data_IF_188585727754
#
_entry.id   IF_188585727754
#
_cell.length_a   1.000
_cell.length_b   1.000
_cell.length_c   1.000
_cell.angle_alpha   90.00
_cell.angle_beta   90.00
_cell.angle_gamma   90.00
#
_symmetry.space_group_name_H-M   'P 1'
#
loop_
_entity.id
_entity.type
_entity.pdbx_description
1 polymer ?
#
# COMPACT_ATOMS: atom_id res chain seq x y z
N UNK A 1 -7.38 -12.98 39.70
CA UNK A 1 -7.57 -13.06 38.18
C UNK A 1 -7.18 -12.02 37.58
N UNK A 2 -5.91 -11.81 37.15
CA UNK A 2 -4.71 -11.04 36.58
C UNK A 2 -5.58 -10.64 35.06
N UNK A 3 -5.83 -9.29 35.38
CA UNK A 3 -6.22 -8.70 34.33
C UNK A 3 -5.24 -9.02 33.06
N UNK A 4 -5.61 -9.49 31.65
CA UNK A 4 -4.22 -9.65 30.84
C UNK A 4 -4.21 -7.94 30.36
N UNK A 5 -3.33 -7.68 30.16
CA UNK A 5 -2.83 -6.23 29.32
C UNK A 5 -3.20 -6.38 27.73
N UNK A 6 -4.51 -6.78 27.62
CA UNK A 6 -4.29 -6.93 25.69
C UNK A 6 -3.83 -5.49 25.56
N UNK A 7 -2.87 -6.13 24.54
CA UNK A 7 -1.81 -4.79 24.24
C UNK A 7 -3.01 -3.69 22.53
N UNK A 8 -4.15 -4.95 22.45
CA UNK A 8 -5.52 -4.38 21.41
C UNK A 8 -6.05 -3.58 22.07
N UNK A 9 -6.65 -3.65 23.38
CA UNK A 9 -7.43 -2.94 24.15
C UNK A 9 -7.11 -1.86 25.02
N UNK A 10 -5.97 -1.42 25.07
CA UNK A 10 -5.67 -0.71 25.88
C UNK A 10 -6.26 0.56 25.40
N UNK A 11 -6.82 1.29 25.61
CA UNK A 11 -7.49 2.47 24.81
C UNK A 11 -6.46 3.51 25.71
N UNK A 12 -5.97 4.32 24.67
CA UNK A 12 -5.08 5.55 25.30
C UNK A 12 -5.88 6.54 26.30
N UNK A 13 -5.44 6.66 27.13
CA UNK A 13 -6.13 7.67 28.55
C UNK A 13 -5.58 9.65 27.81
N UNK A 14 -5.52 8.95 26.59
CA UNK A 14 -4.95 10.76 26.15
C UNK A 14 -6.26 10.79 24.90
N UNK A 15 -6.99 11.73 25.78
CA UNK A 15 -7.93 12.59 24.52
C UNK A 15 -6.84 13.33 23.37
N UNK A 16 -6.48 12.61 22.01
CA UNK A 16 -5.96 13.40 21.36
C UNK A 16 -7.23 13.48 20.84
N UNK A 17 -7.72 14.45 20.46
CA UNK A 17 -9.11 15.30 19.65
C UNK A 17 -8.07 16.02 18.48
N UNK A 18 -7.90 15.40 17.06
CA UNK A 18 -7.89 16.50 15.85
C UNK A 18 -8.81 16.80 15.66
N UNK A 19 -8.78 17.51 15.65
CA UNK A 19 -9.97 18.85 14.81
C UNK A 19 -9.90 18.44 13.83
N UNK A 20 -11.56 17.98 13.40
CA UNK A 20 -12.08 18.37 12.17
C UNK A 20 -11.61 19.05 11.41
N UNK A 21 -10.88 19.01 9.91
CA UNK A 21 -10.67 20.30 9.28
C UNK A 21 -12.15 20.21 8.33
N UNK A 22 -12.40 21.61 7.91
CA UNK A 22 -13.48 22.12 7.32
C UNK A 22 -13.16 21.88 6.30
N UNK A 23 -13.21 20.85 5.47
CA UNK A 23 -13.34 20.63 3.97
C UNK A 23 -14.86 20.57 3.39
N UNK A 24 -14.92 21.50 1.86
CA UNK A 24 -15.80 21.86 1.37
C UNK A 24 -16.35 20.22 0.49
N UNK A 25 -17.52 19.57 1.36
CA UNK A 25 -18.11 18.38 0.71
C UNK A 25 -18.40 18.50 -0.86
N UNK A 26 -19.07 19.50 -1.05
CA UNK A 26 -19.72 19.68 -2.62
C UNK A 26 -18.24 19.12 -3.41
N UNK A 27 -16.98 19.97 -3.00
CA UNK A 27 -15.82 19.75 -4.03
C UNK A 27 -15.43 18.45 -4.13
N UNK A 28 -15.49 17.51 -2.26
CA UNK A 28 -15.06 16.43 -2.68
C UNK A 28 -15.61 15.60 -3.28
N UNK A 29 -17.18 15.63 -3.24
CA UNK A 29 -18.15 14.99 -4.39
C UNK A 29 -18.58 15.06 -5.40
N UNK A 30 -17.64 16.19 -6.04
CA UNK A 30 -17.64 16.56 -7.65
C UNK A 30 -16.35 16.07 -7.78
N UNK A 31 -15.09 15.79 -7.34
CA UNK A 31 -14.12 14.87 -7.55
C UNK A 31 -14.44 13.45 -7.60
N UNK A 32 -14.68 13.14 -6.72
CA UNK A 32 -15.06 11.54 -6.64
C UNK A 32 -15.99 11.46 -7.98
N UNK A 33 -17.12 11.99 -7.92
CA UNK A 33 -18.17 11.94 -9.51
C UNK A 33 -17.39 11.97 -10.65
N UNK A 34 -16.40 13.00 -11.19
CA UNK A 34 -15.51 13.24 -11.98
C UNK A 34 -14.66 12.10 -12.42
N UNK A 35 -13.58 11.76 -11.63
CA UNK A 35 -13.04 10.54 -12.01
C UNK A 35 -13.29 9.34 -12.78
N UNK A 36 -12.63 9.30 -13.86
CA UNK A 36 -13.09 8.18 -14.91
C UNK A 36 -11.73 7.27 -15.46
N UNK A 37 -11.77 6.10 -16.08
CA UNK A 37 -10.81 5.50 -16.25
C UNK A 37 -11.04 6.16 -18.00
N UNK A 38 -10.00 7.04 -18.13
CA UNK A 38 -9.93 7.51 -19.53
C UNK A 38 -8.76 6.70 -20.16
N UNK A 39 -9.36 6.39 -21.35
CA UNK A 39 -8.47 5.19 -22.41
C UNK A 39 -7.91 6.39 -23.24
N UNK A 40 -8.23 7.30 -23.66
CA UNK A 40 -7.33 8.02 -24.81
C UNK A 40 -7.47 9.15 -23.66
N UNK A 41 -5.59 9.63 -24.19
CA UNK A 41 -5.18 11.35 -23.47
C UNK A 41 -4.65 11.87 -24.85
N UNK A 42 -5.06 12.53 -24.68
CA UNK A 42 -4.19 14.09 -25.00
C UNK A 42 -2.65 14.02 -25.43
N UNK A 43 -2.08 14.89 -25.99
CA UNK A 43 -0.50 15.35 -25.97
C UNK A 43 -0.24 16.24 -25.38
N UNK A 44 -0.68 16.68 -24.59
CA UNK A 44 -0.40 17.82 -23.15
C UNK A 44 0.11 17.16 -22.34
N UNK A 45 1.23 17.95 -22.03
CA UNK A 45 2.75 17.20 -20.95
C UNK A 45 2.27 17.66 -19.52
N UNK A 46 2.47 16.43 -18.15
CA UNK A 46 1.77 16.85 -17.38
C UNK A 46 3.11 17.36 -16.62
N UNK A 47 2.90 18.48 -15.49
CA UNK A 47 3.75 19.18 -14.70
C UNK A 47 4.22 18.06 -13.65
N UNK A 48 5.49 18.02 -13.47
CA UNK A 48 6.65 17.15 -12.95
C UNK A 48 6.42 17.39 -11.72
N UNK A 49 5.85 18.39 -11.02
CA UNK A 49 6.21 18.89 -9.95
C UNK A 49 4.35 18.14 -9.12
N UNK A 50 3.37 18.44 -9.90
CA UNK A 50 2.10 18.54 -9.81
C UNK A 50 2.20 16.89 -9.67
N UNK A 51 2.62 15.56 -10.27
CA UNK A 51 2.51 14.37 -10.52
C UNK A 51 3.58 14.07 -9.42
N UNK A 52 4.68 14.50 -8.79
CA UNK A 52 5.30 14.73 -8.19
C UNK A 52 4.54 14.50 -6.60
N UNK A 53 3.76 15.58 -6.11
CA UNK A 53 3.01 15.92 -5.51
C UNK A 53 2.17 14.80 -5.16
N UNK A 54 0.98 14.52 -6.42
CA UNK A 54 0.52 13.73 -6.46
C UNK A 54 0.58 12.45 -5.73
N UNK A 55 1.55 11.94 -6.25
CA UNK A 55 2.35 11.28 -5.39
C UNK A 55 2.94 10.44 -4.27
N UNK A 56 2.89 11.74 -3.82
CA UNK A 56 3.16 11.84 -1.99
C UNK A 56 1.97 11.81 -1.12
N UNK A 57 0.82 12.69 -1.67
CA UNK A 57 -0.27 12.41 -1.48
C UNK A 57 -0.91 10.65 -1.59
N UNK A 58 -0.71 10.02 -2.70
CA UNK A 58 -0.63 8.49 -2.62
C UNK A 58 -0.09 7.82 -1.59
N UNK A 59 1.10 8.43 -1.15
CA UNK A 59 2.10 7.94 0.16
C UNK A 59 0.89 8.24 1.49
N UNK A 60 -0.04 8.72 1.90
CA UNK A 60 -0.74 9.15 2.98
C UNK A 60 -1.78 8.13 2.91
N UNK A 61 -2.08 7.33 1.75
CA UNK A 61 -3.19 6.25 2.38
C UNK A 61 -2.85 5.34 3.46
N UNK A 62 -3.98 5.04 3.79
CA UNK A 62 -4.29 3.81 5.16
C UNK A 62 -3.56 2.65 5.11
N UNK A 63 -2.39 2.04 6.14
CA UNK A 63 -1.94 0.71 5.87
C UNK A 63 -2.03 0.44 7.14
N UNK A 64 -2.19 -1.31 7.19
CA UNK A 64 -2.13 -2.08 8.16
C UNK A 64 -0.81 -2.02 9.11
N UNK A 65 -0.99 -1.62 10.13
CA UNK A 65 -0.02 -1.28 11.11
C UNK A 65 1.04 -0.46 10.37
N UNK A 66 0.70 0.59 9.72
CA UNK A 66 1.63 1.60 9.16
C UNK A 66 2.62 1.06 8.64
N UNK A 67 2.73 0.01 7.59
CA UNK A 67 3.88 -0.68 7.52
C UNK A 67 3.95 0.23 5.80
N UNK A 68 3.17 0.22 5.02
CA UNK A 68 3.47 1.15 3.85
C UNK A 68 4.24 0.06 2.56
N UNK A 69 3.91 -0.92 2.49
CA UNK A 69 4.27 -1.92 1.79
C UNK A 69 3.88 -1.71 -0.10
N UNK A 70 4.22 -0.61 -0.38
CA UNK A 70 4.19 -0.20 -1.88
C UNK A 70 5.70 0.78 -2.27
N UNK A 71 5.55 0.90 -3.52
CA UNK A 71 6.33 1.27 -4.47
C UNK A 71 5.41 1.68 -5.39
N UNK A 72 5.99 3.20 -5.93
CA UNK A 72 5.72 3.47 -7.08
C UNK A 72 6.75 4.37 -7.83
N UNK A 73 6.49 3.36 -9.18
CA UNK A 73 7.65 3.71 -10.30
C UNK A 73 7.46 4.50 -11.36
N UNK A 74 7.96 6.01 -11.44
CA UNK A 74 7.69 6.44 -12.52
C UNK A 74 8.45 6.30 -13.68
N UNK A 75 7.83 6.01 -14.44
CA UNK A 75 9.18 5.56 -15.56
C UNK A 75 9.37 6.66 -16.91
N UNK A 76 10.82 7.38 -16.38
CA UNK A 76 10.88 8.44 -17.64
C UNK A 76 11.97 8.34 -18.55
N UNK A 77 12.56 6.98 -18.44
CA UNK A 77 13.08 6.98 -19.22
C UNK A 77 12.00 6.06 -21.11
N UNK A 78 12.55 7.04 -22.03
CA UNK A 78 12.01 6.37 -23.34
C UNK A 78 12.09 4.85 -24.17
N UNK A 79 12.60 3.89 -23.34
CA UNK A 79 13.28 2.61 -23.93
C UNK A 79 12.32 1.82 -23.09
N UNK A 80 12.41 2.39 -21.54
CA UNK A 80 11.66 1.53 -21.06
C UNK A 80 10.37 2.21 -21.08
N UNK A 81 9.81 3.56 -21.45
CA UNK A 81 8.40 3.85 -21.42
C UNK A 81 7.57 2.78 -22.60
N UNK A 82 8.58 2.74 -23.72
CA UNK A 82 7.95 1.83 -25.29
C UNK A 82 7.10 0.53 -24.86
N UNK A 83 8.52 -0.06 -24.22
CA UNK A 83 8.43 -1.04 -23.51
C UNK A 83 7.45 -1.58 -22.79
N UNK A 84 7.33 -1.17 -21.91
CA UNK A 84 5.78 -0.75 -20.94
C UNK A 84 4.70 -0.62 -21.61
N UNK A 85 4.81 0.19 -22.25
CA UNK A 85 3.24 0.09 -23.49
C UNK A 85 3.13 -1.03 -23.70
N UNK A 86 3.48 -1.58 -24.50
CA UNK A 86 3.74 -2.63 -25.25
C UNK A 86 3.21 -4.32 -24.06
N UNK A 87 3.91 -4.10 -22.53
CA UNK A 87 3.37 -5.06 -21.64
C UNK A 87 2.34 -5.13 -20.68
N UNK A 88 1.77 -3.77 -21.08
CA UNK A 88 0.10 -3.27 -20.73
C UNK A 88 -0.48 -3.56 -21.94
N UNK A 89 -0.04 -4.68 -22.99
CA UNK A 89 -1.31 -5.41 -23.40
C UNK A 89 -0.96 -4.11 -24.95
N UNK A 90 -0.27 -3.45 -25.28
CA UNK A 90 -0.76 -1.97 -26.81
C UNK A 90 -2.01 -1.06 -25.88
N UNK A 91 -2.65 -1.78 -25.09
CA UNK A 91 -3.96 -1.04 -24.85
C UNK A 91 -4.14 0.38 -25.23
N UNK A 92 -4.62 1.39 -26.06
CA UNK A 92 -4.61 2.48 -26.03
C UNK A 92 -4.17 3.59 -24.47
N UNK A 93 -5.15 3.17 -23.54
CA UNK A 93 -4.88 4.33 -22.58
C UNK A 93 -2.88 4.26 -22.19
N UNK A 94 -2.54 2.74 -22.49
CA UNK A 94 -0.65 3.00 -22.46
C UNK A 94 -0.22 3.75 -23.52
N UNK A 95 -0.61 3.52 -24.67
CA UNK A 95 -0.44 3.88 -25.90
C UNK A 95 -0.15 5.47 -25.90
N UNK A 96 -1.41 6.47 -25.53
CA UNK A 96 -1.19 7.58 -25.78
C UNK A 96 -1.06 8.15 -23.81
N UNK A 97 -0.96 8.14 -23.15
CA UNK A 97 -0.59 8.34 -21.81
C UNK A 97 0.76 8.68 -22.21
N UNK A 98 0.94 10.05 -21.51
CA UNK A 98 2.49 10.79 -21.35
C UNK A 98 2.76 10.19 -20.58
N UNK A 99 2.78 10.02 -19.30
CA UNK A 99 3.20 9.79 -18.02
C UNK A 99 2.82 8.23 -17.51
N UNK A 100 3.47 7.41 -17.35
CA UNK A 100 3.52 5.47 -16.61
C UNK A 100 4.07 5.56 -15.47
N UNK A 101 3.03 5.15 -14.29
CA UNK A 101 3.48 5.11 -13.24
C UNK A 101 3.03 3.25 -12.68
N UNK A 102 4.41 2.53 -12.54
CA UNK A 102 3.85 1.51 -12.12
C UNK A 102 4.03 1.09 -10.40
N UNK A 103 2.84 0.32 -9.97
CA UNK A 103 2.21 0.52 -8.58
C UNK A 103 2.73 -0.94 -8.06
N UNK A 104 3.19 -1.34 -7.39
CA UNK A 104 4.21 -2.32 -7.08
C UNK A 104 4.22 -2.55 -5.65
N UNK A 105 3.06 -3.86 -5.43
CA UNK A 105 3.14 -4.62 -3.86
C UNK A 105 4.44 -5.10 -3.47
N UNK A 106 4.61 -4.37 -1.91
CA UNK A 106 6.18 -5.04 -1.34
C UNK A 106 6.07 -5.98 -0.16
N UNK A 107 5.90 -6.69 -0.59
CA UNK A 107 5.48 -7.91 0.66
C UNK A 107 6.80 -8.14 1.49
N UNK A 108 7.85 -8.01 1.12
CA UNK A 108 8.73 -7.82 1.94
C UNK A 108 9.79 -6.89 2.40
N UNK A 109 9.12 -5.84 2.50
CA UNK A 109 9.43 -4.62 3.24
C UNK A 109 8.65 -4.10 4.44
N UNK A 110 8.10 -5.30 4.61
CA UNK A 110 7.42 -5.07 6.23
C UNK A 110 8.50 -5.14 7.61
N UNK A 111 9.48 -5.81 7.36
CA UNK A 111 10.64 -5.88 8.40
C UNK A 111 11.54 -4.55 8.79
N UNK A 112 11.97 -3.81 7.18
CA UNK A 112 12.49 -3.02 7.11
C UNK A 112 11.86 -1.71 7.79
N UNK A 113 10.05 -1.68 7.23
CA UNK A 113 9.53 -0.48 7.33
C UNK A 113 9.06 -0.20 8.83
N UNK A 114 8.70 -1.77 9.69
CA UNK A 114 8.69 -2.12 10.79
C UNK A 114 10.00 -1.29 11.66
N UNK A 115 11.14 -1.61 11.56
CA UNK A 115 12.51 -1.34 12.29
C UNK A 115 12.62 0.16 12.22
N UNK A 116 12.38 0.76 10.90
CA UNK A 116 12.05 2.49 10.84
C UNK A 116 11.21 2.64 11.58
N UNK A 117 9.77 2.17 12.00
CA UNK A 117 8.45 2.54 12.72
C UNK A 117 9.39 2.35 14.40
N UNK A 118 9.58 1.38 14.66
CA UNK A 118 10.48 1.35 16.18
C UNK A 118 11.23 2.48 16.26
N UNK A 119 12.29 2.87 15.39
CA UNK A 119 13.57 3.82 15.18
C UNK A 119 13.16 4.96 15.71
N UNK A 120 11.99 5.61 14.88
CA UNK A 120 10.78 6.94 15.55
C UNK A 120 10.30 6.69 16.43
N UNK A 121 9.64 5.57 17.15
CA UNK A 121 8.94 5.22 18.26
C UNK A 121 9.85 5.12 19.43
N UNK A 122 10.88 4.69 19.26
CA UNK A 122 11.60 5.29 20.36
C UNK A 122 12.55 6.78 20.14
N UNK A 123 12.59 7.39 19.46
CA UNK A 123 13.34 8.87 19.59
C UNK A 123 12.30 9.69 20.00
N UNK A 124 11.10 9.06 20.13
CA UNK A 124 9.72 10.22 20.82
C UNK A 124 9.91 9.43 22.31
N UNK A 125 10.24 10.67 23.23
CA UNK A 125 9.69 10.49 24.37
C UNK A 125 8.27 10.02 25.05
N UNK A 126 7.23 10.81 24.70
CA UNK A 126 5.97 10.45 24.72
C UNK A 126 5.39 9.06 24.16
N UNK A 127 6.17 8.42 23.58
CA UNK A 127 5.79 6.99 22.93
C UNK A 127 5.02 5.99 24.02
N UNK A 128 4.20 5.45 23.94
CA UNK A 128 3.15 4.83 24.54
C UNK A 128 4.10 3.19 24.65
N UNK A 129 4.62 2.74 26.00
CA UNK A 129 5.29 1.28 25.76
C UNK A 129 4.28 0.64 25.09
N UNK A 130 3.31 0.50 24.66
CA UNK A 130 1.92 -0.33 24.32
C UNK A 130 2.50 -0.53 22.81
N UNK A 131 2.94 0.58 22.27
CA UNK A 131 3.29 1.12 20.79
C UNK A 131 4.13 0.30 20.68
N UNK A 132 5.22 0.11 21.16
CA UNK A 132 6.51 -0.55 21.20
C UNK A 132 6.61 -2.04 21.28
N UNK A 133 5.95 -2.23 22.17
CA UNK A 133 5.85 -3.70 22.33
C UNK A 133 4.73 -4.75 20.91
N UNK A 134 3.39 -3.80 20.58
CA UNK A 134 3.16 -4.24 19.22
C UNK A 134 4.35 -4.22 18.13
N UNK A 135 4.84 -3.56 17.99
CA UNK A 135 6.04 -3.62 16.67
C UNK A 135 6.58 -4.78 16.82
N UNK A 136 7.10 -4.61 17.99
CA UNK A 136 8.57 -5.40 18.49
C UNK A 136 8.04 -7.19 18.93
N UNK A 137 6.71 -7.31 18.87
CA UNK A 137 5.58 -8.71 19.34
C UNK A 137 5.07 -8.87 17.97
N UNK A 138 3.80 -8.26 18.15
CA UNK A 138 2.48 -8.49 17.39
C UNK A 138 3.20 -8.43 16.08
N UNK A 139 3.73 -7.36 15.44
CA UNK A 139 4.17 -7.22 14.33
C UNK A 139 4.62 -8.43 13.18
N UNK A 140 5.78 -8.96 14.08
CA UNK A 140 6.26 -10.03 13.65
C UNK A 140 5.87 -11.62 13.61
N UNK A 141 5.05 -11.71 14.82
CA UNK A 141 4.12 -12.61 14.94
C UNK A 141 3.15 -12.54 13.75
N UNK A 142 2.26 -11.59 13.31
CA UNK A 142 1.26 -11.78 12.09
C UNK A 142 1.64 -12.01 10.77
N UNK A 143 3.17 -10.82 10.42
CA UNK A 143 3.23 -11.02 9.29
C UNK A 143 4.69 -11.93 9.05
N UNK A 144 5.46 -12.82 9.62
CA UNK A 144 6.37 -13.58 9.20
C UNK A 144 5.92 -14.86 8.76
N UNK A 145 6.20 -15.11 7.89
CA UNK A 145 6.01 -16.72 7.36
C UNK A 145 6.78 -17.79 7.22
N UNK A 146 8.34 -17.34 7.80
CA UNK A 146 9.28 -18.18 7.91
C UNK A 146 9.79 -18.63 7.02
N UNK A 147 10.90 -19.40 6.93
CA UNK A 147 11.37 -20.26 5.71
C UNK A 147 10.57 -21.20 4.81
N UNK A 148 10.09 -21.35 3.75
CA UNK A 148 8.87 -21.90 2.96
C UNK A 148 7.24 -21.94 3.70
N UNK A 149 7.42 -20.92 4.32
CA UNK A 149 5.71 -20.76 4.83
C UNK A 149 5.82 -21.73 6.22
N UNK A 150 6.39 -22.50 6.93
CA UNK A 150 6.53 -23.04 7.62
C UNK A 150 5.92 -22.75 8.99
N UNK A 151 6.08 -21.48 9.32
CA UNK A 151 5.60 -20.93 10.59
C UNK A 151 4.23 -19.97 10.16
N UNK A 152 4.00 -19.82 8.98
CA UNK A 152 2.49 -19.84 8.63
C UNK A 152 1.76 -20.48 8.49
N UNK A 153 2.14 -22.29 8.06
CA UNK A 153 1.44 -23.16 8.34
C UNK A 153 1.15 -23.46 10.13
N UNK A 154 1.93 -23.64 11.06
CA UNK A 154 2.38 -23.63 12.35
C UNK A 154 1.31 -22.71 12.87
N UNK A 155 1.46 -21.28 12.55
CA UNK A 155 0.43 -20.51 12.91
C UNK A 155 -1.19 -20.90 12.32
N UNK A 156 -0.95 -21.04 11.43
CA UNK A 156 -2.44 -21.53 10.90
C UNK A 156 -3.39 -23.09 11.49
N UNK A 157 -2.31 -23.80 12.47
CA UNK A 157 -3.25 -24.85 13.11
C UNK A 157 -2.86 -24.45 14.72
N UNK A 158 -2.85 -23.46 15.00
CA UNK A 158 -2.72 -22.74 16.14
C UNK A 158 -3.75 -22.21 16.31
N UNK A 159 -4.10 -21.25 15.52
CA UNK A 159 -5.24 -19.93 15.10
C UNK A 159 -6.24 -21.11 15.00
N UNK A 160 -6.68 -22.02 14.10
CA UNK A 160 -7.57 -22.73 14.32
C UNK A 160 -8.43 -23.29 15.40
N UNK A 161 -7.06 -23.97 16.22
CA UNK A 161 -7.88 -24.26 17.44
C UNK A 161 -8.15 -23.18 18.68
N UNK A 162 -6.91 -22.14 19.24
CA UNK A 162 -7.24 -20.99 19.68
C UNK A 162 -8.91 -20.57 19.35
N UNK A 163 -9.29 -20.14 18.21
CA UNK A 163 -10.15 -19.64 16.88
C UNK A 163 -11.81 -20.53 17.50
N UNK A 164 -11.81 -22.05 18.13
CA UNK A 164 -12.37 -22.65 18.25
C UNK A 164 -13.35 -21.43 19.59
N UNK A 165 -12.32 -21.20 20.90
CA UNK A 165 -12.82 -20.71 22.21
C UNK A 165 -12.76 -19.20 22.10
N UNK A 166 -11.85 -18.53 21.04
CA UNK A 166 -11.56 -17.31 21.51
C UNK A 166 -11.48 -16.61 19.89
N UNK A 167 -12.26 -15.59 20.17
CA UNK A 167 -12.04 -14.43 18.40
C UNK A 167 -10.49 -14.28 18.52
N UNK A 168 -9.91 -14.49 17.49
CA UNK A 168 -8.41 -14.24 17.00
C UNK A 168 -8.18 -13.92 15.58
N UNK A 169 -7.51 -12.89 15.17
CA UNK A 169 -7.42 -12.76 13.68
C UNK A 169 -6.79 -14.21 13.20
N UNK A 170 -7.70 -13.97 11.75
CA UNK A 170 -7.52 -15.59 11.25
C UNK A 170 -6.39 -15.50 10.11
N UNK A 171 -5.82 -14.09 9.53
CA UNK A 171 -4.92 -13.84 8.32
C UNK A 171 -4.31 -12.62 8.73
N UNK A 172 -2.62 -12.64 8.14
CA UNK A 172 -2.12 -13.71 7.31
C UNK A 172 -1.26 -14.94 8.01
N UNK A 173 -1.72 -16.03 6.81
CA UNK A 173 -0.87 -17.40 7.62
C UNK A 173 -0.47 -17.58 6.52
N UNK A 174 -0.30 -17.41 5.54
CA UNK A 174 0.47 -17.80 4.28
C UNK A 174 1.12 -16.86 3.16
N UNK A 175 1.67 -16.91 2.35
CA UNK A 175 2.45 -16.01 1.81
C UNK A 175 1.72 -15.59 0.77
N UNK A 176 0.44 -16.33 0.33
CA UNK A 176 -0.90 -15.91 -0.41
C UNK A 176 -1.58 -14.63 0.22
N UNK A 177 -1.91 -15.09 2.00
CA UNK A 177 -2.39 -13.96 2.48
C UNK A 177 -1.89 -12.97 2.70
N UNK A 178 -0.05 -12.96 2.41
CA UNK A 178 0.13 -11.73 2.33
C UNK A 178 0.36 -11.17 0.99
N UNK A 179 0.35 -11.83 0.19
CA UNK A 179 0.07 -10.86 -0.89
C UNK A 179 -1.34 -10.38 -1.09
N UNK A 180 -2.46 -10.79 -0.95
CA UNK A 180 -3.55 -10.18 -0.86
C UNK A 180 -3.46 -9.02 0.08
N UNK A 181 -2.84 -8.82 1.46
CA UNK A 181 -2.67 -7.83 2.13
C UNK A 181 -1.92 -6.66 1.44
N UNK A 182 -1.34 -6.94 0.82
CA UNK A 182 -0.46 -6.08 0.07
C UNK A 182 -0.39 -5.69 -1.04
N UNK A 183 -1.49 -6.42 -1.61
CA UNK A 183 -2.47 -5.75 -3.22
C UNK A 183 -3.53 -5.06 -2.18
N UNK A 184 -4.26 -5.15 -1.42
CA UNK A 184 -4.91 -4.21 -0.77
C UNK A 184 -4.77 -2.95 -0.37
N UNK A 185 -3.61 -2.60 0.25
CA UNK A 185 -2.79 -2.05 0.74
C UNK A 185 -2.33 -0.89 -0.16
N UNK A 186 -1.67 -1.83 -1.19
CA UNK A 186 -1.08 -0.82 -2.26
C UNK A 186 -2.80 -0.30 -3.19
N UNK A 187 -3.72 -1.36 -3.32
CA UNK A 187 -4.90 -0.64 -4.27
C UNK A 187 -5.28 0.56 -3.66
N UNK A 188 -5.30 0.84 -1.96
CA UNK A 188 -5.73 2.03 -1.34
C UNK A 188 -5.09 3.37 -1.80
N UNK A 189 -3.59 3.05 -2.04
CA UNK A 189 -2.49 4.15 -2.74
C UNK A 189 -2.96 4.28 -3.75
N UNK A 190 -3.13 3.73 -4.65
CA UNK A 190 -3.20 3.77 -6.15
C UNK A 190 -4.64 4.51 -6.34
N UNK A 191 -5.53 4.35 -5.56
CA UNK A 191 -7.09 5.78 -5.33
C UNK A 191 -6.65 6.66 -4.90
N UNK A 192 -5.82 6.74 -3.99
CA UNK A 192 -5.44 8.28 -3.42
C UNK A 192 -4.62 8.85 -4.37
N UNK A 193 -4.20 8.23 -5.24
CA UNK A 193 -3.14 8.72 -6.34
C UNK A 193 -4.11 9.03 -7.29
N UNK A 194 -4.81 8.31 -7.83
CA UNK A 194 -5.89 8.68 -8.97
C UNK A 194 -6.89 9.80 -8.55
N UNK A 195 -7.16 10.19 -6.95
CA UNK A 195 -8.18 11.40 -6.75
C UNK A 195 -7.34 12.35 -6.89
N UNK A 196 -6.05 12.32 -6.44
CA UNK A 196 -5.14 13.43 -6.10
C UNK A 196 -4.70 13.88 -7.67
N UNK A 197 -4.25 13.49 -8.86
CA UNK A 197 -4.38 13.86 -10.22
C UNK A 197 -5.75 14.00 -10.78
N UNK A 198 -6.90 13.57 -10.30
CA UNK A 198 -8.07 14.41 -10.79
C UNK A 198 -8.17 15.57 -10.42
N UNK A 199 -7.58 15.71 -8.80
CA UNK A 199 -8.00 17.37 -8.04
C UNK A 199 -7.06 18.21 -8.89
N UNK A 200 -6.18 17.88 -9.45
CA UNK A 200 -4.91 18.49 -10.10
C UNK A 200 -5.42 18.84 -11.76
N UNK A 201 -6.75 18.26 -12.25
CA UNK A 201 -7.21 18.25 -13.66
C UNK A 201 -6.20 17.52 -14.24
N UNK A 202 -5.90 16.59 -13.97
CA UNK A 202 -5.40 15.25 -14.74
C UNK A 202 -6.15 13.85 -14.67
N UNK A 203 -6.37 13.41 -16.05
CA UNK A 203 -7.24 11.96 -16.15
C UNK A 203 -6.23 10.85 -15.95
N UNK A 204 -6.31 9.83 -15.65
CA UNK A 204 -5.94 8.34 -15.16
C UNK A 204 -6.53 7.20 -15.98
N UNK A 205 -5.95 6.15 -15.79
CA UNK A 205 -6.52 4.81 -16.36
C UNK A 205 -5.75 3.96 -15.48
N UNK A 206 -6.05 3.09 -14.22
CA UNK A 206 -5.81 1.81 -14.03
C UNK A 206 -5.60 0.84 -14.79
N UNK A 207 -4.50 0.40 -15.51
CA UNK A 207 -4.33 -0.93 -15.80
C UNK A 207 -3.87 -2.07 -15.23
N UNK A 208 -4.76 -3.22 -15.24
CA UNK A 208 -4.73 -4.33 -14.30
C UNK A 208 -4.00 -5.71 -15.54
N UNK A 209 -4.46 -5.72 -17.14
CA UNK A 209 -4.07 -6.45 -17.86
C UNK A 209 -2.86 -6.01 -18.74
N UNK A 210 -2.10 -6.75 -18.09
CA UNK A 210 -0.40 -6.87 -18.12
C UNK A 210 0.24 -7.84 -17.89
N UNK A 211 1.81 -7.78 -18.68
CA UNK A 211 2.78 -8.90 -18.32
C UNK A 211 3.71 -8.42 -17.41
N UNK A 212 3.14 -8.94 -16.35
CA UNK A 212 3.52 -8.41 -14.82
C UNK A 212 4.70 -8.90 -14.57
N UNK A 213 5.24 -9.91 -15.45
CA UNK A 213 6.63 -10.40 -15.10
C UNK A 213 7.97 -9.97 -15.91
N UNK A 214 7.41 -9.68 -16.90
CA UNK A 214 8.34 -8.88 -17.96
C UNK A 214 8.73 -7.53 -17.68
N UNK A 215 7.24 -6.78 -16.41
CA UNK A 215 7.54 -5.52 -16.01
C UNK A 215 8.45 -5.85 -14.73
N UNK A 216 7.93 -6.82 -13.64
CA UNK A 216 8.78 -6.68 -13.10
C UNK A 216 10.20 -7.09 -13.44
N UNK A 217 10.50 -7.87 -14.58
CA UNK A 217 12.35 -7.70 -14.84
C UNK A 217 13.08 -6.57 -15.37
N UNK A 218 11.76 -6.20 -16.13
CA UNK A 218 12.40 -4.81 -16.80
C UNK A 218 12.95 -3.67 -15.36
N UNK A 219 12.07 -3.54 -14.13
CA UNK A 219 12.24 -2.76 -13.10
C UNK A 219 13.41 -3.56 -12.16
N UNK A 220 13.72 -4.48 -12.47
CA UNK A 220 14.00 -5.24 -11.84
C UNK A 220 13.77 -5.26 -9.98
N UNK A 221 12.97 -5.78 -9.71
CA UNK A 221 12.07 -5.93 -8.88
C UNK A 221 12.69 -7.44 -7.87
N UNK A 222 12.56 -6.93 -6.82
CA UNK A 222 12.94 -8.13 -5.90
C UNK A 222 11.99 -9.40 -6.15
N UNK A 223 12.41 -10.48 -5.64
CA UNK A 223 11.36 -11.54 -6.01
C UNK A 223 10.33 -11.45 -5.29
N UNK A 224 9.94 -11.37 -4.48
CA UNK A 224 8.80 -10.83 -3.55
C UNK A 224 7.97 -9.62 -3.45
N UNK A 225 8.23 -8.71 -4.54
CA UNK A 225 7.41 -7.40 -4.92
C UNK A 225 6.73 -7.69 -6.09
N UNK A 226 5.61 -7.34 -6.55
CA UNK A 226 4.52 -8.07 -7.16
C UNK A 226 4.19 -6.51 -8.16
N UNK A 227 3.93 -6.61 -9.24
CA UNK A 227 3.10 -5.11 -9.99
C UNK A 227 1.59 -5.79 -9.36
N UNK A 228 0.93 -4.43 -8.86
CA UNK A 228 -0.45 -4.16 -8.61
C UNK A 228 -1.14 -3.28 -9.78
N UNK A 229 -0.72 -2.65 -10.64
CA UNK A 229 -1.28 -1.98 -11.51
C UNK A 229 -0.25 -0.96 -12.15
N UNK A 230 -0.56 -0.24 -13.21
CA UNK A 230 0.09 0.62 -14.04
C UNK A 230 -1.27 2.16 -14.16
#
# INVERSE_FOLDING_TARGET
MSKSNNILQNIPKHNHIEPAIDIDKKEFIKLVKSRRSVRVFTDDIINPDDLMECLELALLAPTSSNLQCWEFYWVKNKGKKQRLKDYCLGQSAAKTAQELIVCVARMDTWKKNKNSIIKNLKSNKTTPESALQYYEKIVPFVYSQGLFGIVGFLKKILIFFIGIFRVIPREPNSFSDMRVWAHKTTALACENLMLALRAYGYDSCPMEGMDSKRIKRMLKLPSKAEVCMV
#
